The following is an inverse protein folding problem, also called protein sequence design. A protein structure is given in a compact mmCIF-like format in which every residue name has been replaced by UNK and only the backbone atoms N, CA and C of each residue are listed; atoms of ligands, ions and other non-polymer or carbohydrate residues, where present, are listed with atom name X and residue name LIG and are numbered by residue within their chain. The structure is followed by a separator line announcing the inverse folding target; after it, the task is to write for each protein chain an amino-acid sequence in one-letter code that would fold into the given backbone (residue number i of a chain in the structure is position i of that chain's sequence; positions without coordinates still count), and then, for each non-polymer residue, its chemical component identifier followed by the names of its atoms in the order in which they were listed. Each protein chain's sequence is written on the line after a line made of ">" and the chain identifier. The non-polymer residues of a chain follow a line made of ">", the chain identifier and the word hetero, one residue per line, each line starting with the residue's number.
data_IF_131532313879
#
_entry.id   IF_131532313879
#
_cell.length_a   1.000
_cell.length_b   1.000
_cell.length_c   1.000
_cell.angle_alpha   90.00
_cell.angle_beta   90.00
_cell.angle_gamma   90.00
#
_symmetry.space_group_name_H-M   'P 1'
#
loop_
_entity.id
_entity.type
_entity.pdbx_description
1 polymer ?
#
# COMPACT_ATOMS: atom_id res chain seq x y z
N UNK A 1 1.39 13.84 2.81
CA UNK A 1 1.33 12.63 1.83
C UNK A 1 1.94 11.79 1.86
N UNK A 2 1.35 10.34 2.43
CA UNK A 2 2.08 9.13 2.63
C UNK A 2 1.53 7.61 1.40
N UNK A 3 2.57 7.30 1.11
CA UNK A 3 2.22 6.26 0.05
C UNK A 3 2.39 4.78 0.98
N UNK A 4 0.95 4.13 0.92
CA UNK A 4 0.68 2.85 1.81
C UNK A 4 0.75 1.86 0.79
N UNK A 5 1.23 0.93 1.01
CA UNK A 5 0.80 -0.52 0.36
C UNK A 5 -0.39 -1.38 1.16
N UNK A 6 -0.73 -2.57 0.14
CA UNK A 6 -1.63 -3.13 0.29
C UNK A 6 -1.53 -4.08 1.70
N UNK A 7 -0.28 -4.18 2.44
CA UNK A 7 0.03 -4.68 3.38
C UNK A 7 -0.48 -3.78 4.63
N UNK A 8 -0.42 -2.58 4.89
CA UNK A 8 -0.88 -1.69 6.03
C UNK A 8 -2.66 -1.46 5.98
N UNK A 9 -3.14 -1.29 4.17
CA UNK A 9 -4.74 -1.48 4.53
C UNK A 9 -4.89 -2.65 4.60
N UNK A 10 -4.69 -3.28 4.92
CA UNK A 10 -5.00 -5.07 5.34
C UNK A 10 -5.53 -5.18 6.45
N UNK A 11 -5.17 -4.34 7.68
CA UNK A 11 -4.86 -4.16 8.67
C UNK A 11 -6.22 -3.34 9.69
N UNK A 12 -6.35 -2.68 8.89
CA UNK A 12 -7.76 -1.92 8.91
C UNK A 12 -9.06 -2.88 8.47
N UNK A 13 -8.64 -4.01 7.70
CA UNK A 13 -9.66 -4.92 7.85
C UNK A 13 -9.69 -6.09 8.73
N UNK A 14 -8.48 -6.55 8.79
CA UNK A 14 -7.94 -7.51 9.79
C UNK A 14 -7.23 -7.19 10.71
N UNK A 15 -7.78 -7.56 11.50
CA UNK A 15 -7.37 -6.68 13.27
C UNK A 15 -5.73 -7.90 13.43
N UNK A 16 -4.92 -7.03 13.75
CA UNK A 16 -3.24 -8.01 13.75
C UNK A 16 -2.40 -6.76 14.94
N UNK A 17 -1.64 -7.19 15.93
CA UNK A 17 -0.85 -6.79 16.46
C UNK A 17 -0.35 -4.57 16.41
N UNK A 18 -0.07 -4.60 14.96
CA UNK A 18 0.04 -3.67 14.22
C UNK A 18 -1.04 -2.73 13.94
N UNK A 19 -2.15 -3.13 14.22
CA UNK A 19 -3.38 -2.53 13.69
C UNK A 19 -3.48 -1.15 14.16
N UNK A 20 -3.11 -0.89 15.40
CA UNK A 20 -3.48 0.34 16.21
C UNK A 20 -2.71 2.04 15.25
N UNK A 21 -1.30 1.21 14.94
CA UNK A 21 -0.62 1.88 13.67
C UNK A 21 -1.09 2.59 12.83
N UNK A 22 -1.84 1.24 11.97
CA UNK A 22 -2.48 1.62 10.88
C UNK A 22 -4.06 2.51 10.98
N UNK A 23 -4.61 2.42 12.37
CA UNK A 23 -5.69 3.12 12.42
C UNK A 23 -5.12 4.49 12.66
N UNK A 24 -4.42 4.69 13.19
CA UNK A 24 -3.78 6.70 13.23
C UNK A 24 -3.38 6.58 11.97
N UNK A 25 -2.62 5.90 10.90
CA UNK A 25 -2.54 6.23 9.59
C UNK A 25 -3.98 6.79 8.60
N UNK A 26 -4.92 5.69 8.81
CA UNK A 26 -6.21 6.45 8.63
C UNK A 26 -6.78 7.30 9.20
N UNK A 27 -6.76 7.70 10.62
CA UNK A 27 -7.37 9.11 11.02
C UNK A 27 -6.46 10.19 10.64
N UNK A 28 -5.02 10.18 10.44
CA UNK A 28 -4.83 11.18 9.90
C UNK A 28 -5.09 11.74 8.70
N UNK A 29 -5.20 10.56 7.60
CA UNK A 29 -6.12 10.41 6.10
C UNK A 29 -7.05 11.45 6.08
N UNK A 30 -8.07 10.96 7.23
CA UNK A 30 -9.75 11.55 7.48
C UNK A 30 -9.68 12.61 7.79
N UNK A 31 -8.92 13.33 8.92
CA UNK A 31 -8.35 14.67 9.32
C UNK A 31 -7.99 15.38 8.30
N UNK A 32 -7.65 14.97 7.33
CA UNK A 32 -6.55 15.38 6.27
C UNK A 32 -4.97 16.04 7.11
N UNK A 33 -4.67 15.78 8.07
CA UNK A 33 -3.20 16.00 8.33
C UNK A 33 -2.50 14.96 7.72
N UNK A 34 -2.80 13.96 7.34
CA UNK A 34 -1.40 13.31 5.97
C UNK A 34 -2.53 12.13 5.41
N UNK A 35 -2.70 13.06 4.12
CA UNK A 35 -3.13 12.37 2.89
C UNK A 35 -2.69 11.05 2.20
N UNK A 36 -3.17 9.94 2.32
CA UNK A 36 -3.15 8.43 1.79
C UNK A 36 -2.69 8.07 0.00
N UNK A 37 -1.99 8.21 -0.31
CA UNK A 37 -1.57 8.17 -1.98
C UNK A 37 -1.20 6.46 -2.08
N UNK A 38 -1.73 6.29 -2.99
CA UNK A 38 -1.24 4.68 -3.68
C UNK A 38 -1.41 4.77 -4.96
N UNK A 39 -0.80 3.96 -5.79
CA UNK A 39 -1.29 2.74 -7.09
C UNK A 39 -2.31 2.66 -7.24
N UNK A 40 -3.29 2.98 -8.54
CA UNK A 40 -4.21 1.58 -8.76
C UNK A 40 -4.49 0.40 -8.80
N UNK A 41 -3.04 -0.14 -8.37
CA UNK A 41 -2.56 -1.77 -8.14
C UNK A 41 -3.02 -2.24 -6.68
N UNK A 42 -3.21 -1.14 -5.94
CA UNK A 42 -3.73 -1.80 -4.47
C UNK A 42 -4.89 -2.26 -4.62
N UNK A 43 -5.91 -1.42 -5.24
CA UNK A 43 -7.57 -2.35 -4.86
C UNK A 43 -7.39 -3.59 -5.67
N UNK A 44 -6.29 -3.96 -7.07
CA UNK A 44 -6.35 -5.00 -7.33
C UNK A 44 -5.70 -6.49 -6.36
N UNK A 45 -4.77 -5.47 -5.73
CA UNK A 45 -4.06 -6.59 -4.31
C UNK A 45 -5.43 -6.96 -3.15
N UNK A 46 -5.74 -5.89 -3.08
CA UNK A 46 -7.17 -6.00 -1.79
C UNK A 46 -7.70 -6.60 -2.18
N UNK A 47 -8.54 -6.48 -3.59
CA UNK A 47 -9.39 -7.53 -3.93
C UNK A 47 -9.65 -9.04 -4.12
N UNK A 48 -7.63 -9.17 -4.43
CA UNK A 48 -7.44 -10.47 -4.25
C UNK A 48 -6.96 -11.31 -3.40
N UNK A 49 -6.61 -10.36 -2.24
CA UNK A 49 -6.97 -10.93 -0.75
C UNK A 49 -7.98 -12.06 -0.32
N UNK A 50 -8.84 -10.67 -0.05
CA UNK A 50 -10.31 -10.93 0.06
C UNK A 50 -11.06 -12.01 -0.93
N UNK A 51 -10.91 -12.11 -1.91
CA UNK A 51 -11.21 -13.28 -2.84
C UNK A 51 -10.57 -14.34 -2.38
N UNK A 52 -9.36 -14.47 -1.77
CA UNK A 52 -8.59 -15.85 -1.75
C UNK A 52 -8.74 -16.55 -0.45
N UNK A 53 -9.35 -15.43 0.79
CA UNK A 53 -10.17 -15.79 1.87
C UNK A 53 -10.99 -16.39 1.86
N UNK A 54 -11.18 -17.21 1.26
CA UNK A 54 -12.15 -18.16 1.16
C UNK A 54 -13.66 -18.53 2.76
N UNK A 55 -12.58 -18.39 3.79
CA UNK A 55 -13.28 -18.46 5.05
C UNK A 55 -14.50 -17.06 5.25
N UNK A 56 -13.93 -16.00 4.32
CA UNK A 56 -14.52 -14.93 4.68
C UNK A 56 -16.19 -14.65 3.89
N UNK A 57 -17.34 -14.93 4.00
CA UNK A 57 -18.49 -14.78 2.97
C UNK A 57 -17.98 -13.19 2.30
N UNK A 58 -18.44 -13.72 0.99
CA UNK A 58 -18.43 -12.49 -0.38
C UNK A 58 -19.20 -11.32 0.28
N UNK A 59 -20.37 -11.46 0.69
CA UNK A 59 -20.79 -10.24 1.33
C UNK A 59 -19.76 -9.64 2.68
N UNK A 60 -19.04 -10.18 3.37
CA UNK A 60 -18.28 -9.68 4.20
C UNK A 60 -17.16 -9.18 3.56
N UNK A 61 -16.48 -9.49 2.67
CA UNK A 61 -15.65 -9.03 1.90
C UNK A 61 -15.98 -7.81 0.78
N UNK A 62 -17.14 -8.13 0.15
CA UNK A 62 -17.17 -6.64 -0.40
C UNK A 62 -17.53 -5.73 0.22
N UNK A 63 -18.41 -5.88 1.60
CA UNK A 63 -18.39 -4.92 2.59
C UNK A 63 -17.02 -4.00 3.13
N UNK A 64 -16.13 -5.14 3.40
CA UNK A 64 -14.85 -4.24 3.45
C UNK A 64 -14.46 -3.40 2.63
N UNK A 65 -14.24 -4.05 1.48
CA UNK A 65 -13.18 -3.37 0.15
C UNK A 65 -14.51 -2.14 0.07
N UNK A 66 -15.17 -2.22 -0.15
CA UNK A 66 -16.42 -0.72 0.06
C UNK A 66 -16.20 0.45 1.00
N UNK A 67 -15.79 0.07 2.39
CA UNK A 67 -15.42 0.66 3.38
C UNK A 67 -13.81 1.56 2.80
N UNK A 68 -12.74 0.75 2.37
CA UNK A 68 -11.81 0.59 2.24
C UNK A 68 -11.92 2.40 0.52
N UNK A 69 -12.72 1.82 -0.32
CA UNK A 69 -13.29 3.06 -0.87
C UNK A 69 -13.66 4.13 -0.65
N UNK A 70 -14.36 4.09 0.02
CA UNK A 70 -15.09 5.25 1.03
C UNK A 70 -13.98 6.34 2.22
N UNK A 71 -13.01 5.51 2.03
CA UNK A 71 -11.66 6.29 2.26
C UNK A 71 -11.32 7.32 1.39
N UNK A 72 -11.41 7.33 0.08
CA UNK A 72 -11.22 8.18 -0.87
C UNK A 72 -9.53 8.49 -0.30
N UNK A 73 -8.62 7.15 -1.07
CA UNK A 73 -7.51 6.83 -1.02
C UNK A 73 -7.22 7.94 -2.55
N UNK A 74 -6.37 8.74 -2.22
CA UNK A 74 -6.21 8.80 -3.75
C UNK A 74 -4.81 7.86 -4.44
N UNK A 75 -5.32 7.44 -5.57
CA UNK A 75 -4.96 6.76 -6.59
C UNK A 75 -4.17 7.33 -7.61
N UNK A 76 -3.33 6.91 -8.74
CA UNK A 76 -2.44 7.19 -9.14
C UNK A 76 -2.28 6.54 -10.21
N UNK A 77 -2.21 6.34 -11.66
CA UNK A 77 -1.37 5.66 -12.71
C UNK A 77 -0.42 5.58 -13.08
N UNK A 78 0.52 4.78 -13.19
CA UNK A 78 2.35 4.87 -13.51
C UNK A 78 1.90 5.19 -14.99
N UNK A 79 3.19 5.78 -15.62
CA UNK A 79 3.40 5.94 -17.26
C UNK A 79 4.60 5.16 -17.45
N UNK A 80 4.71 5.05 -18.55
CA UNK A 80 5.45 4.08 -19.29
C UNK A 80 7.63 4.45 -18.79
N UNK A 81 7.21 5.27 -18.14
CA UNK A 81 8.52 5.67 -17.94
C UNK A 81 8.97 4.86 -16.52
N UNK A 82 7.83 5.34 -15.78
CA UNK A 82 7.77 4.61 -14.77
C UNK A 82 8.16 2.91 -14.71
N UNK A 83 7.11 2.24 -15.22
CA UNK A 83 7.28 1.17 -15.46
C UNK A 83 8.32 0.83 -15.99
N UNK A 84 9.47 1.40 -16.94
CA UNK A 84 10.60 1.00 -17.28
C UNK A 84 11.33 0.69 -16.23
N UNK A 85 11.55 2.11 -15.20
CA UNK A 85 11.99 1.95 -13.75
C UNK A 85 11.94 0.97 -13.13
N UNK A 86 10.85 0.32 -12.78
CA UNK A 86 9.86 -0.68 -11.91
C UNK A 86 11.04 -1.86 -12.09
N UNK A 87 11.07 -2.00 -13.61
CA UNK A 87 11.95 -3.39 -13.61
C UNK A 87 13.63 -3.32 -13.48
N UNK A 88 14.10 -2.07 -13.49
CA UNK A 88 15.62 -2.44 -12.91
C UNK A 88 15.82 -1.72 -11.05
N UNK A 89 14.49 -1.62 -10.40
CA UNK A 89 14.37 -1.46 -9.10
C UNK A 89 14.46 -2.91 -8.93
N UNK A 90 12.84 -3.52 -9.26
CA UNK A 90 12.75 -4.93 -9.30
C UNK A 90 14.05 -5.59 -9.39
N UNK A 91 14.96 -5.79 -10.21
CA UNK A 91 16.05 -6.67 -10.39
C UNK A 91 17.05 -5.83 -9.64
N UNK A 92 17.18 -4.93 -8.79
CA UNK A 92 18.28 -4.71 -8.01
C UNK A 92 17.58 -5.16 -6.69
N UNK A 93 16.86 -4.84 -6.19
CA UNK A 93 16.35 -4.90 -4.72
C UNK A 93 15.76 -6.46 -4.82
N UNK A 94 15.30 -7.12 -5.41
CA UNK A 94 14.91 -8.90 -5.49
C UNK A 94 13.53 -8.50 -4.95
N UNK A 95 12.77 -7.76 -5.70
CA UNK A 95 11.09 -7.39 -5.10
C UNK A 95 10.23 -7.56 -6.38
N UNK A 96 9.31 -7.73 -6.43
CA UNK A 96 8.19 -7.59 -7.36
C UNK A 96 8.05 -6.08 -8.10
N UNK A 97 7.51 -5.89 -9.37
CA UNK A 97 7.26 -4.90 -9.90
C UNK A 97 5.97 -4.61 -9.15
N UNK A 98 5.35 -5.12 -8.45
CA UNK A 98 3.98 -4.13 -7.81
C UNK A 98 4.40 -3.86 -6.36
N UNK A 99 5.65 -3.95 -5.62
CA UNK A 99 6.07 -3.68 -4.54
C UNK A 99 7.14 -2.36 -5.06
N UNK A 100 8.00 -2.60 -6.30
CA UNK A 100 8.38 -1.38 -7.19
C UNK A 100 7.44 0.20 -7.12
N UNK A 101 6.56 -0.48 -7.58
CA UNK A 101 5.29 0.45 -8.13
C UNK A 101 5.19 1.50 -7.17
N UNK A 102 4.70 0.89 -5.70
CA UNK A 102 4.66 2.18 -4.43
C UNK A 102 5.87 2.97 -4.58
N UNK A 103 6.92 2.19 -4.41
CA UNK A 103 8.24 3.03 -4.48
C UNK A 103 8.38 3.83 -5.20
N UNK A 104 7.72 4.08 -6.44
CA UNK A 104 8.20 4.91 -7.97
C UNK A 104 7.38 6.05 -7.11
N UNK A 105 5.91 5.34 -6.99
CA UNK A 105 4.64 6.18 -6.59
C UNK A 105 5.36 7.43 -5.41
N UNK A 106 5.74 6.83 -4.35
CA UNK A 106 6.00 7.56 -3.41
C UNK A 106 7.40 8.38 -3.62
N UNK A 107 8.57 7.94 -4.05
CA UNK A 107 9.67 9.14 -5.10
C UNK A 107 9.05 9.85 -6.13
N UNK A 108 8.18 9.98 -7.03
CA UNK A 108 7.22 10.98 -7.69
C UNK A 108 6.70 12.03 -6.84
N UNK A 109 6.54 11.60 -5.40
CA UNK A 109 5.19 12.31 -4.85
C UNK A 109 6.53 13.11 -3.82
N UNK A 110 7.53 12.59 -3.74
CA UNK A 110 8.47 13.33 -3.13
C UNK A 110 7.79 12.69 -1.46
N UNK A 111 7.60 12.07 -1.05
CA UNK A 111 6.78 10.96 0.61
C UNK A 111 7.70 9.95 0.89
N UNK A 112 7.36 10.08 1.54
CA UNK A 112 7.62 8.75 2.48
C UNK A 112 6.63 7.56 1.69
N UNK A 113 7.14 6.35 1.54
CA UNK A 113 6.14 5.01 1.41
C UNK A 113 6.52 3.88 3.23
N UNK A 114 5.27 3.66 3.35
CA UNK A 114 5.31 2.94 4.23
C UNK A 114 4.51 1.30 4.03
N UNK A 115 5.10 0.12 4.34
CA UNK A 115 4.94 -0.82 4.22
C UNK A 115 4.86 -1.58 5.73
N UNK A 116 4.22 -2.82 5.68
CA UNK A 116 3.89 -3.58 6.98
C UNK A 116 4.92 -4.88 6.37
N UNK A 117 5.51 -5.39 5.58
CA UNK A 117 6.13 -6.25 4.74
C UNK A 117 7.89 -5.44 5.62
N UNK A 118 8.18 -6.82 6.15
CA UNK A 118 9.31 -6.41 7.23
C UNK A 118 10.43 -6.75 6.02
N UNK A 119 10.15 -7.89 4.94
CA UNK A 119 10.97 -8.32 4.60
C UNK A 119 11.60 -7.65 3.41
N UNK A 120 10.09 -7.01 2.30
CA UNK A 120 10.50 -5.54 1.77
C UNK A 120 11.29 -4.89 2.39
N UNK A 121 10.85 -4.42 3.62
CA UNK A 121 12.14 -3.32 3.89
C UNK A 121 13.83 -3.68 4.26
N UNK A 122 13.67 -4.61 4.65
CA UNK A 122 15.11 -5.09 4.77
C UNK A 122 15.93 -4.98 3.57
N UNK A 123 15.06 -5.10 2.37
CA UNK A 123 15.58 -5.41 0.96
C UNK A 123 15.92 -4.21 0.46
N UNK A 124 15.25 -2.74 0.77
CA UNK A 124 15.16 -1.52 0.54
C UNK A 124 15.79 -0.94 1.65
N UNK A 125 16.82 -1.26 2.75
CA UNK A 125 16.80 -0.13 3.93
C UNK A 125 17.71 0.68 3.67
N UNK A 126 18.08 0.69 2.71
CA UNK A 126 19.75 1.60 1.76
C UNK A 126 18.43 3.31 1.76
N UNK A 127 17.14 2.72 0.90
CA UNK A 127 16.20 3.78 0.67
C UNK A 127 15.44 4.57 1.72
N UNK A 128 16.10 5.74 1.87
CA UNK A 128 15.16 7.00 3.19
C UNK A 128 14.49 7.00 3.49
N UNK A 129 12.84 7.36 2.05
CA UNK A 129 12.02 7.30 2.56
C UNK A 129 11.33 6.01 2.55
N UNK A 130 11.86 4.59 2.06
CA UNK A 130 11.04 3.65 2.86
C UNK A 130 11.07 3.77 4.27
N UNK A 131 9.98 3.38 4.81
CA UNK A 131 9.51 2.94 6.37
C UNK A 131 8.89 2.15 6.70
N UNK A 132 9.49 1.05 8.06
CA UNK A 132 8.22 0.02 8.26
C UNK A 132 7.29 0.43 9.30
N UNK A 133 6.53 0.58 9.58
CA UNK A 133 5.25 0.42 10.30
C UNK A 133 4.99 0.52 11.50
#
# INVERSE_FOLDING_TARGET
>A
MIVLDASIILKLIFEEQDTPQALQLRENHITGEDKIAAPELLYYELANVLATKVAIPVKDASSALTEIFNLEIETFTLGVEEFLSSISISRKYKISVYDASYMILAERLNCNFITADAQLFRKTKDLKFVRLL
#
